data_IF_498718561592
#
_entry.id   IF_498718561592
#
_cell.length_a   1.000
_cell.length_b   1.000
_cell.length_c   1.000
_cell.angle_alpha   90.00
_cell.angle_beta   90.00
_cell.angle_gamma   90.00
#
_symmetry.space_group_name_H-M   'P 1'
#
loop_
_entity.id
_entity.type
_entity.pdbx_description
1 polymer ?
#
# COMPACT_ATOMS: atom_id res chain seq x y z
N UNK A 1 6.65 34.08 24.69
CA UNK A 1 5.54 34.44 23.95
C UNK A 1 4.41 32.87 23.67
N UNK A 2 3.02 32.85 23.93
CA UNK A 2 2.33 31.81 24.34
C UNK A 2 2.09 30.58 23.19
N UNK A 3 2.25 29.49 23.24
CA UNK A 3 1.00 28.55 22.47
C UNK A 3 0.36 28.79 21.39
N UNK A 4 0.72 28.11 19.80
CA UNK A 4 0.11 27.93 18.98
C UNK A 4 -0.76 26.45 19.69
N UNK A 5 -2.52 26.52 19.53
CA UNK A 5 -3.07 25.52 19.73
C UNK A 5 -3.37 24.39 17.98
N UNK A 6 -2.84 23.27 17.77
CA UNK A 6 -3.44 22.71 16.50
C UNK A 6 -4.45 22.56 16.64
N UNK A 7 -5.31 22.90 15.78
CA UNK A 7 -6.66 22.10 15.32
C UNK A 7 -6.89 21.66 14.42
N UNK A 8 -7.22 20.20 14.49
CA UNK A 8 -7.64 19.03 14.01
C UNK A 8 -8.78 18.49 14.27
N UNK A 9 -9.62 19.11 13.97
CA UNK A 9 -11.26 18.28 14.23
C UNK A 9 -11.17 17.97 12.52
N UNK A 10 -11.13 17.01 12.00
CA UNK A 10 -12.01 16.62 11.22
C UNK A 10 -12.43 15.17 11.44
N UNK A 11 -14.11 15.62 11.84
CA UNK A 11 -15.41 14.76 11.84
C UNK A 11 -15.59 14.38 10.68
N UNK A 12 -14.76 13.03 10.07
CA UNK A 12 -15.40 12.73 8.78
C UNK A 12 -17.13 11.72 9.04
N UNK A 13 -18.25 12.88 9.17
CA UNK A 13 -19.20 11.93 9.09
C UNK A 13 -19.80 11.50 7.54
N UNK A 14 -19.60 10.31 7.05
CA UNK A 14 -20.08 9.83 6.14
C UNK A 14 -20.97 8.56 6.30
N UNK A 15 -22.27 8.64 6.50
CA UNK A 15 -22.77 7.74 6.96
C UNK A 15 -23.06 6.46 6.49
N UNK A 16 -22.97 4.86 7.13
CA UNK A 16 -23.31 3.40 6.56
C UNK A 16 -24.96 4.01 5.80
N UNK A 17 -25.05 3.65 5.05
CA UNK A 17 -26.47 3.38 4.42
C UNK A 17 -26.26 1.76 3.85
N UNK A 18 -26.28 0.72 4.83
CA UNK A 18 -26.52 -0.71 4.24
C UNK A 18 -28.03 -0.26 3.78
N UNK A 19 -28.03 -0.41 2.62
CA UNK A 19 -29.25 -0.98 1.76
C UNK A 19 -29.49 -2.45 1.81
N UNK A 20 -30.29 -2.93 2.64
CA UNK A 20 -30.84 -4.70 2.54
C UNK A 20 -31.48 -4.82 1.03
N UNK A 21 -31.12 -5.62 0.01
CA UNK A 21 -31.85 -6.40 -0.46
C UNK A 21 -32.82 -6.15 -1.19
N UNK A 22 -33.12 -6.24 -2.65
CA UNK A 22 -34.05 -6.55 -3.48
C UNK A 22 -33.62 -6.74 -4.66
N UNK A 23 -33.61 -8.77 -4.66
CA UNK A 23 -33.97 -9.60 -5.88
C UNK A 23 -33.68 -9.00 -7.35
N UNK A 24 -32.58 -9.96 -8.09
CA UNK A 24 -32.55 -10.44 -9.14
C UNK A 24 -31.68 -9.25 -9.94
N UNK A 25 -30.56 -9.15 -10.61
CA UNK A 25 -30.02 -10.17 -11.54
C UNK A 25 -28.99 -9.85 -11.97
N UNK A 26 -28.75 -11.22 -12.13
CA UNK A 26 -26.88 -11.90 -12.49
C UNK A 26 -26.25 -10.18 -13.54
N UNK A 27 -24.97 -10.41 -13.05
CA UNK A 27 -23.67 -10.18 -13.49
C UNK A 27 -22.81 -10.31 -13.05
N UNK A 28 -22.60 -11.81 -12.98
CA UNK A 28 -21.48 -12.30 -12.18
C UNK A 28 -20.19 -12.39 -13.49
N UNK A 29 -19.53 -11.59 -13.39
CA UNK A 29 -18.43 -11.70 -14.28
C UNK A 29 -17.39 -10.53 -14.18
N UNK A 30 -18.08 -8.95 -13.69
CA UNK A 30 -17.22 -7.50 -13.72
C UNK A 30 -16.90 -7.71 -12.46
N UNK A 31 -17.37 -7.62 -11.17
CA UNK A 31 -16.91 -7.43 -10.16
C UNK A 31 -15.57 -8.40 -9.75
N UNK A 32 -15.75 -10.00 -9.92
CA UNK A 32 -14.51 -10.56 -9.63
C UNK A 32 -13.27 -10.36 -10.72
N UNK A 33 -13.63 -9.50 -11.93
CA UNK A 33 -12.16 -9.04 -12.33
C UNK A 33 -11.74 -7.94 -12.08
N UNK A 34 -12.79 -7.06 -10.63
CA UNK A 34 -12.31 -5.66 -10.67
C UNK A 34 -11.90 -5.99 -9.46
N UNK A 35 -12.31 -6.94 -8.75
CA UNK A 35 -11.50 -7.13 -7.65
C UNK A 35 -9.99 -7.66 -6.81
N UNK A 36 -10.07 -8.63 -8.32
CA UNK A 36 -8.77 -9.36 -8.57
C UNK A 36 -7.73 -8.43 -9.34
N UNK A 37 -7.88 -6.93 -9.71
CA UNK A 37 -6.67 -5.91 -10.25
C UNK A 37 -6.90 -5.21 -8.73
N UNK A 38 -7.92 -4.80 -8.16
CA UNK A 38 -7.85 -4.36 -6.71
C UNK A 38 -6.42 -4.76 -5.54
N UNK A 39 -6.48 -6.31 -5.85
CA UNK A 39 -6.14 -7.19 -4.83
C UNK A 39 -4.70 -7.04 -5.60
N UNK A 40 -4.48 -7.25 -6.88
CA UNK A 40 -3.19 -7.31 -7.81
C UNK A 40 -2.14 -5.66 -7.52
N UNK A 41 -3.25 -4.50 -7.59
CA UNK A 41 -2.75 -3.06 -7.12
C UNK A 41 -2.10 -3.21 -5.66
N UNK A 42 -3.21 -3.57 -4.98
CA UNK A 42 -2.99 -3.55 -3.52
C UNK A 42 -1.60 -4.32 -3.32
N UNK A 43 -1.50 -5.41 -3.57
CA UNK A 43 -0.36 -6.31 -3.17
C UNK A 43 0.95 -5.56 -3.93
N UNK A 44 1.08 -5.65 -5.10
CA UNK A 44 2.40 -4.63 -5.49
C UNK A 44 2.53 -3.20 -5.03
N UNK A 45 1.32 -2.71 -4.64
CA UNK A 45 1.74 -1.35 -3.55
C UNK A 45 2.36 -1.66 -2.08
N UNK A 46 1.99 -2.59 -1.23
CA UNK A 46 2.92 -3.36 -0.25
C UNK A 46 3.72 -3.81 -0.58
N UNK A 47 3.91 -4.60 -1.94
CA UNK A 47 5.56 -5.01 -1.77
C UNK A 47 6.45 -4.05 -2.41
N UNK A 48 5.81 -2.68 -3.03
CA UNK A 48 6.69 -1.73 -3.29
C UNK A 48 7.19 -0.87 -1.73
N UNK A 49 6.45 -0.84 -0.85
CA UNK A 49 6.38 0.10 0.27
C UNK A 49 7.54 -0.72 1.45
N UNK A 50 6.99 -2.32 1.25
CA UNK A 50 8.17 -3.26 2.19
C UNK A 50 9.81 -3.12 1.82
N UNK A 51 9.87 -3.80 0.22
CA UNK A 51 11.04 -3.67 -0.05
C UNK A 51 12.14 -2.45 0.01
N UNK A 52 11.26 -1.32 -0.23
CA UNK A 52 11.97 0.12 -0.12
C UNK A 52 12.34 0.36 1.56
N UNK A 53 10.90 0.14 2.38
CA UNK A 53 11.74 0.13 3.58
C UNK A 53 12.92 -0.44 4.14
N UNK A 54 12.98 -1.68 3.93
CA UNK A 54 14.02 -2.80 3.92
C UNK A 54 15.22 -2.24 3.48
N UNK A 55 15.83 -1.99 2.01
CA UNK A 55 16.24 -1.49 1.48
C UNK A 55 17.06 0.07 2.39
N UNK A 56 16.41 0.65 2.61
CA UNK A 56 16.75 2.00 3.45
C UNK A 56 17.02 1.52 5.10
N UNK A 57 16.24 1.01 5.70
CA UNK A 57 17.36 -0.01 6.89
C UNK A 57 18.40 -0.28 6.77
N UNK A 58 18.87 -0.88 5.46
CA UNK A 58 20.21 -2.00 5.12
C UNK A 58 20.91 -0.50 5.23
N UNK A 59 21.01 0.51 4.33
CA UNK A 59 21.53 1.39 3.64
C UNK A 59 21.77 2.36 5.33
N UNK A 60 20.95 2.39 6.19
CA UNK A 60 21.17 3.54 7.15
C UNK A 60 21.99 2.40 8.20
N UNK A 61 21.82 1.67 8.43
CA UNK A 61 22.43 0.75 8.98
C UNK A 61 24.56 0.35 9.17
N UNK A 62 24.26 1.15 7.31
CA UNK A 62 25.96 0.77 7.37
C UNK A 62 26.12 1.82 6.71
N UNK A 63 25.44 3.46 7.41
CA UNK A 63 25.70 4.75 7.36
C UNK A 63 25.67 5.35 5.42
N UNK A 64 25.31 4.43 4.65
CA UNK A 64 25.37 5.11 3.11
C UNK A 64 24.00 5.47 2.93
N UNK A 65 23.89 6.25 1.60
CA UNK A 65 22.48 6.17 1.15
C UNK A 65 22.10 5.71 -0.39
N UNK A 66 20.82 5.26 -0.09
CA UNK A 66 20.00 3.57 -0.85
C UNK A 66 20.43 4.19 -2.25
N UNK A 67 20.48 5.35 -3.21
CA UNK A 67 20.84 5.59 -4.11
C UNK A 67 22.24 5.98 -4.80
N UNK A 68 23.51 5.50 -4.18
CA UNK A 68 24.51 5.35 -3.90
C UNK A 68 25.30 4.56 -4.57
N UNK A 69 24.91 3.45 -4.66
CA UNK A 69 25.36 2.00 -5.39
C UNK A 69 24.49 1.07 -6.02
N UNK A 70 24.17 0.81 -6.81
CA UNK A 70 23.57 0.08 -7.67
C UNK A 70 23.22 -1.46 -6.88
N UNK A 71 23.89 -1.62 -6.03
CA UNK A 71 23.52 -3.07 -4.94
C UNK A 71 22.23 -2.66 -4.75
N UNK A 72 22.09 -1.53 -4.11
CA UNK A 72 20.52 -1.24 -3.15
C UNK A 72 19.37 -1.43 -4.01
N UNK A 73 19.58 -1.52 -5.48
CA UNK A 73 18.32 -1.83 -6.50
C UNK A 73 18.19 -2.95 -7.09
N UNK A 74 19.55 -3.58 -6.60
CA UNK A 74 19.05 -5.05 -6.72
C UNK A 74 19.04 -6.09 -5.25
N UNK A 75 18.94 -5.11 -4.09
CA UNK A 75 18.52 -5.66 -2.68
C UNK A 75 17.03 -5.11 -2.58
N UNK A 76 16.25 -3.96 -3.37
CA UNK A 76 15.33 -3.97 -3.95
C UNK A 76 14.13 -4.62 -4.10
N UNK A 77 14.99 -5.09 -5.82
CA UNK A 77 14.27 -5.94 -6.98
C UNK A 77 14.33 -7.66 -6.41
N UNK A 78 15.06 -7.90 -5.56
CA UNK A 78 14.96 -9.13 -4.90
C UNK A 78 13.88 -8.94 -3.65
N UNK A 79 13.94 -8.66 -2.68
CA UNK A 79 12.68 -8.29 -1.84
C UNK A 79 11.18 -8.20 -2.93
N UNK A 80 11.26 -6.94 -3.32
CA UNK A 80 9.87 -6.85 -4.13
C UNK A 80 9.59 -7.82 -4.81
N UNK A 81 10.38 -8.50 -5.66
CA UNK A 81 10.13 -9.96 -6.42
C UNK A 81 9.90 -10.90 -5.25
N UNK A 82 10.16 -11.26 -4.38
CA UNK A 82 9.97 -12.25 -3.45
C UNK A 82 8.32 -11.73 -2.45
N UNK A 83 8.24 -10.98 -2.50
CA UNK A 83 7.09 -10.20 -1.87
C UNK A 83 5.73 -10.52 -3.10
N UNK A 84 5.91 -10.14 -4.08
CA UNK A 84 5.08 -10.25 -5.05
C UNK A 84 4.32 -12.07 -5.31
N UNK A 85 5.76 -13.09 -5.35
CA UNK A 85 5.63 -14.19 -5.17
C UNK A 85 4.80 -14.84 -4.15
N UNK A 86 4.45 -14.20 -3.17
CA UNK A 86 3.51 -14.54 -2.08
C UNK A 86 2.19 -13.91 -2.46
N UNK A 87 1.66 -13.03 -2.83
CA UNK A 87 0.95 -12.77 -3.67
C UNK A 87 0.23 -14.14 -5.05
#
# INVERSE_FOLDING_TARGET
MKKIIFAMVFVFATGTMMNANVSTETPITTTAKAIEIVEDFGCAGDCVRWARGNTFEIAEDIGDHPNDDDMYMEIYMRYYTGCLRGC
#
